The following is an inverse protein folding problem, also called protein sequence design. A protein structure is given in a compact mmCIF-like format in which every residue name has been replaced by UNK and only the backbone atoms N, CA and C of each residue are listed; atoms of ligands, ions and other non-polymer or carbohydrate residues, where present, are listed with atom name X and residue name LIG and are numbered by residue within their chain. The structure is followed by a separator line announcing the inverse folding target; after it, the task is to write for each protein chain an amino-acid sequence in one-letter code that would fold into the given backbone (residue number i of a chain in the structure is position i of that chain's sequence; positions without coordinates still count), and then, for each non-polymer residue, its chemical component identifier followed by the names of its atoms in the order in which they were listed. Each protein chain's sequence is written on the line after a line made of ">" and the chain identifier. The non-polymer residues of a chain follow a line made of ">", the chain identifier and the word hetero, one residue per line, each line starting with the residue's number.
data_IF_747233826223
#
_entry.id   IF_747233826223
#
_cell.length_a   1.000
_cell.length_b   1.000
_cell.length_c   1.000
_cell.angle_alpha   90.00
_cell.angle_beta   90.00
_cell.angle_gamma   90.00
#
_symmetry.space_group_name_H-M   'P 1'
#
loop_
_entity.id
_entity.type
_entity.pdbx_description
1 polymer ?
#
# COMPACT_ATOMS: atom_id res chain seq x y z
N UNK A 1 -7.08 -28.04 26.33
CA UNK A 1 -6.92 -26.43 25.62
C UNK A 1 -5.61 -26.46 25.26
N UNK A 2 -5.58 -26.52 23.75
CA UNK A 2 -4.27 -26.64 22.90
C UNK A 2 -3.45 -25.24 23.17
N UNK A 3 -2.50 -25.15 23.54
CA UNK A 3 -2.28 -24.20 23.48
C UNK A 3 -1.26 -23.57 22.07
N UNK A 4 -2.41 -22.67 22.24
CA UNK A 4 -1.92 -21.79 20.58
C UNK A 4 -0.09 -21.54 20.35
N UNK A 5 0.38 -21.95 19.71
CA UNK A 5 1.55 -21.74 19.60
C UNK A 5 1.61 -20.41 18.12
N UNK A 6 2.46 -19.31 18.79
CA UNK A 6 2.59 -18.25 18.53
C UNK A 6 3.77 -18.35 16.85
N UNK A 7 3.25 -18.04 15.74
CA UNK A 7 4.07 -18.01 14.77
C UNK A 7 4.44 -16.39 14.83
N UNK A 8 5.85 -16.26 14.62
CA UNK A 8 6.66 -15.23 14.45
C UNK A 8 6.48 -14.29 12.81
N UNK A 9 5.56 -13.16 12.75
CA UNK A 9 5.10 -12.88 11.34
C UNK A 9 6.61 -11.86 11.26
N UNK A 10 6.45 -11.38 9.70
CA UNK A 10 7.31 -10.39 9.82
C UNK A 10 6.62 -9.00 10.58
N UNK A 11 8.04 -7.89 10.73
CA UNK A 11 7.65 -6.83 11.67
C UNK A 11 7.15 -5.87 10.77
N UNK A 12 7.62 -6.10 9.30
CA UNK A 12 7.05 -4.76 8.40
C UNK A 12 5.02 -4.94 7.95
N UNK A 13 5.16 -6.43 8.41
CA UNK A 13 3.76 -6.88 8.04
C UNK A 13 2.80 -5.82 8.15
N UNK A 14 2.15 -5.00 7.75
CA UNK A 14 1.24 -3.36 7.80
C UNK A 14 1.85 -2.59 8.54
N UNK A 15 3.20 -2.36 7.94
CA UNK A 15 3.84 -0.82 8.12
C UNK A 15 3.40 0.00 6.67
N UNK A 16 3.32 1.27 7.23
CA UNK A 16 3.49 2.11 5.65
C UNK A 16 4.43 2.62 5.96
N UNK A 17 5.00 2.86 5.08
CA UNK A 17 6.34 3.64 4.86
C UNK A 17 6.35 5.13 5.12
N UNK A 18 7.10 5.73 6.27
CA UNK A 18 6.47 7.26 6.96
C UNK A 18 8.46 7.56 6.36
N UNK A 19 8.27 8.66 6.38
CA UNK A 19 9.94 9.89 5.94
C UNK A 19 9.72 10.29 6.80
N UNK A 20 10.51 10.56 7.79
CA UNK A 20 10.61 11.04 8.98
C UNK A 20 9.30 11.29 9.81
N UNK A 21 8.96 12.18 10.37
CA UNK A 21 7.46 12.37 11.00
C UNK A 21 6.17 12.25 10.09
N UNK A 22 6.53 12.54 8.96
CA UNK A 22 5.00 12.52 7.97
C UNK A 22 4.90 11.26 7.25
N UNK A 23 3.71 10.81 6.52
CA UNK A 23 3.31 9.42 6.11
C UNK A 23 4.15 9.89 4.35
N UNK A 24 4.93 8.64 4.37
CA UNK A 24 5.21 8.83 2.66
C UNK A 24 4.26 9.31 1.84
N UNK A 25 3.24 8.97 1.70
CA UNK A 25 1.69 8.95 0.91
C UNK A 25 1.46 10.45 1.02
N UNK A 26 2.12 10.94 1.77
CA UNK A 26 1.34 12.50 1.29
C UNK A 26 2.15 13.46 0.46
N UNK A 27 3.44 13.28 -0.20
CA UNK A 27 4.56 13.86 -0.58
C UNK A 27 3.85 13.70 -2.11
N UNK A 28 3.33 12.85 -2.54
CA UNK A 28 3.16 12.28 -4.03
C UNK A 28 1.80 13.56 -4.28
N UNK A 29 0.56 13.63 -3.48
CA UNK A 29 -0.43 14.49 -3.52
C UNK A 29 0.14 16.25 -3.56
N UNK A 30 1.07 16.47 -2.48
CA UNK A 30 1.51 17.74 -2.46
C UNK A 30 2.44 18.28 -3.77
N UNK A 31 2.83 17.69 -4.34
CA UNK A 31 3.84 17.61 -5.75
C UNK A 31 2.55 17.68 -6.75
N UNK A 32 1.20 16.97 -6.86
CA UNK A 32 0.60 16.85 -7.87
C UNK A 32 -0.09 18.18 -7.54
N UNK A 33 -0.41 18.71 -6.44
CA UNK A 33 -1.71 19.96 -5.94
C UNK A 33 -0.31 21.52 -6.28
N UNK A 34 1.22 20.73 -5.94
CA UNK A 34 1.71 22.02 -6.32
C UNK A 34 2.13 22.22 -8.08
N UNK A 35 2.52 21.05 -8.76
CA UNK A 35 2.30 21.76 -9.85
C UNK A 35 1.36 21.88 -10.65
N UNK A 36 0.25 21.81 -10.64
CA UNK A 36 -0.95 22.62 -10.67
C UNK A 36 -1.21 23.69 -10.85
N UNK A 37 -0.98 23.82 -9.65
CA UNK A 37 -1.09 25.21 -8.97
C UNK A 37 -0.04 26.21 -9.38
N UNK A 38 0.89 25.75 -9.76
CA UNK A 38 1.95 26.68 -10.70
C UNK A 38 1.60 26.42 -12.01
N UNK A 39 1.15 25.32 -12.96
CA UNK A 39 0.42 25.30 -14.07
C UNK A 39 -0.66 26.30 -14.42
N UNK A 40 -1.57 26.59 -13.28
CA UNK A 40 -2.92 27.28 -13.48
C UNK A 40 -2.59 28.45 -13.32
N UNK A 41 -1.43 28.81 -12.19
CA UNK A 41 -1.42 30.74 -11.77
C UNK A 41 -0.30 31.22 -12.83
N UNK A 42 0.56 30.25 -12.91
CA UNK A 42 1.61 31.17 -13.47
C UNK A 42 1.95 30.74 -15.05
N UNK A 43 0.92 29.70 -15.53
CA UNK A 43 1.32 29.00 -17.07
C UNK A 43 0.19 30.27 -17.92
N UNK A 44 -0.87 29.59 -17.00
CA UNK A 44 -2.23 29.95 -17.97
C UNK A 44 -3.07 31.77 -18.03
N UNK A 45 -2.44 32.29 -16.03
CA UNK A 45 -3.11 32.96 -15.57
C UNK A 45 -2.18 34.45 -15.47
N UNK A 46 -0.97 34.23 -15.85
CA UNK A 46 0.27 34.80 -15.35
C UNK A 46 0.14 35.95 -13.92
N UNK A 47 -0.05 35.52 -13.29
CA UNK A 47 -0.36 35.32 -11.65
C UNK A 47 1.22 35.29 -10.90
N UNK A 48 1.16 36.48 -10.04
CA UNK A 48 2.17 36.83 -9.16
C UNK A 48 2.30 35.47 -8.01
N UNK A 49 3.59 35.40 -7.94
CA UNK A 49 4.11 34.36 -6.89
C UNK A 49 3.18 34.13 -5.78
N UNK A 50 2.69 35.37 -5.36
CA UNK A 50 1.89 35.55 -3.82
C UNK A 50 0.87 34.33 -4.51
N UNK A 51 0.27 34.57 -5.34
CA UNK A 51 -1.16 34.46 -5.33
C UNK A 51 -1.29 32.73 -5.46
N UNK A 52 -0.37 32.25 -6.39
CA UNK A 52 0.45 30.51 -6.62
C UNK A 52 0.68 30.20 -5.78
N UNK A 53 1.82 30.76 -4.26
CA UNK A 53 1.72 30.37 -3.22
C UNK A 53 0.20 30.16 -2.18
N UNK A 54 -0.41 30.57 -2.25
CA UNK A 54 -1.84 31.00 -1.72
C UNK A 54 -2.50 29.86 -2.14
N UNK A 55 -2.77 29.43 -3.37
CA UNK A 55 -3.62 28.64 -4.26
C UNK A 55 -2.79 27.27 -3.63
N UNK A 56 -1.17 26.94 -4.24
CA UNK A 56 -0.77 25.88 -3.31
C UNK A 56 -0.98 25.73 -1.98
N UNK A 57 -1.10 26.57 -1.07
CA UNK A 57 -1.30 26.53 0.50
C UNK A 57 -2.67 26.29 0.94
N UNK A 58 -3.53 26.77 0.16
CA UNK A 58 -4.79 26.43 0.38
C UNK A 58 -5.02 24.98 -0.59
N UNK A 59 -4.86 24.95 -1.34
CA UNK A 59 -4.93 23.37 -2.01
C UNK A 59 -4.16 22.26 -1.03
N UNK A 60 -2.73 22.52 -0.58
CA UNK A 60 -2.23 21.38 0.36
C UNK A 60 -3.08 21.52 1.60
N UNK A 61 -4.15 22.20 2.22
CA UNK A 61 -4.54 22.49 3.28
C UNK A 61 -5.81 21.64 3.20
N UNK A 62 -6.55 21.68 2.06
CA UNK A 62 -7.75 21.22 1.62
C UNK A 62 -7.76 19.73 1.61
N UNK A 63 -6.54 19.14 1.11
CA UNK A 63 -5.83 17.92 1.41
C UNK A 63 -5.13 17.43 2.76
N UNK A 64 -5.17 18.29 3.44
CA UNK A 64 -4.53 17.92 4.77
C UNK A 64 -6.16 17.56 5.51
N UNK A 65 -7.66 18.43 5.05
CA UNK A 65 -8.52 18.06 6.00
C UNK A 65 -8.84 16.69 5.26
N UNK A 66 -8.86 16.35 4.46
CA UNK A 66 -9.16 15.10 3.19
C UNK A 66 -8.75 14.10 4.38
N UNK A 67 -7.21 14.13 4.59
CA UNK A 67 -6.67 12.67 4.73
C UNK A 67 -5.84 12.81 6.43
N UNK A 68 -7.03 13.98 7.48
CA UNK A 68 -6.20 14.19 8.34
C UNK A 68 -7.16 12.67 9.08
N UNK A 69 -7.77 11.88 8.97
CA UNK A 69 -8.12 10.65 9.52
C UNK A 69 -7.67 9.27 8.95
N UNK A 70 -6.59 9.54 7.80
CA UNK A 70 -5.25 8.31 7.65
C UNK A 70 -6.25 8.41 5.99
N UNK A 71 -4.88 8.73 5.45
CA UNK A 71 -5.18 8.73 3.34
C UNK A 71 -6.37 7.70 2.94
N UNK A 72 -5.92 6.20 3.89
CA UNK A 72 -6.91 5.02 3.41
C UNK A 72 -8.34 5.15 3.33
N UNK A 73 -8.50 6.19 4.33
CA UNK A 73 -10.12 5.93 4.49
C UNK A 73 -10.79 6.24 3.15
N UNK A 74 -10.38 7.44 2.42
CA UNK A 74 -10.72 8.46 1.08
C UNK A 74 -10.33 7.39 0.28
N UNK A 75 -9.08 7.40 -0.05
CA UNK A 75 -8.70 7.02 -1.29
C UNK A 75 -9.03 5.06 -1.53
N UNK A 76 -9.19 4.31 0.00
CA UNK A 76 -9.65 3.07 -0.51
C UNK A 76 -10.89 3.09 -0.85
N UNK A 77 -11.79 3.98 -0.97
CA UNK A 77 -12.85 4.33 -1.20
C UNK A 77 -13.18 4.27 -3.15
N UNK A 78 -11.92 4.91 -3.80
CA UNK A 78 -11.97 4.63 -5.54
C UNK A 78 -11.10 3.24 -5.57
N UNK A 79 -11.01 2.39 -4.89
CA UNK A 79 -10.43 1.04 -4.93
C UNK A 79 -11.69 0.11 -4.70
N UNK A 80 -12.03 -1.20 -5.78
CA UNK A 80 -13.27 -1.99 -5.19
C UNK A 80 -13.25 -2.42 -4.42
N UNK A 81 -13.84 -2.77 -3.32
CA UNK A 81 -13.47 -4.20 -2.12
C UNK A 81 -13.14 -5.26 -3.30
N UNK A 82 -12.39 -5.62 -2.98
CA UNK A 82 -11.97 -7.29 -2.57
C UNK A 82 -12.76 -8.33 -2.50
N UNK A 83 -13.74 -8.99 -3.35
CA UNK A 83 -14.43 -10.05 -3.63
C UNK A 83 -13.73 -11.09 -2.64
N UNK A 84 -13.66 -11.55 -1.21
CA UNK A 84 -13.03 -12.07 -0.74
C UNK A 84 -14.25 -13.29 -0.93
N UNK A 85 -13.72 -13.84 -2.76
CA UNK A 85 -14.46 -15.49 -2.73
C UNK A 85 -13.58 -16.10 -1.71
N UNK A 86 -14.56 -17.10 -1.18
CA UNK A 86 -13.89 -18.63 -0.86
C UNK A 86 -13.10 -19.31 -2.21
N UNK A 87 -12.08 -19.59 -2.72
CA UNK A 87 -11.71 -20.21 -3.78
C UNK A 87 -10.93 -21.52 -2.72
N UNK A 88 -11.93 -22.60 -2.99
CA UNK A 88 -11.55 -24.10 -2.56
C UNK A 88 -11.00 -24.51 -3.77
N UNK A 89 -9.48 -24.40 -3.23
CA UNK A 89 -8.62 -25.05 -3.75
C UNK A 89 -8.27 -26.00 -3.17
N UNK A 90 -8.24 -27.37 -4.58
CA UNK A 90 -7.88 -28.38 -4.03
C UNK A 90 -6.58 -29.04 -3.76
N UNK A 91 -6.12 -29.45 -2.51
CA UNK A 91 -5.15 -29.19 -2.28
C UNK A 91 -4.20 -30.21 -2.65
N UNK A 92 -3.07 -29.35 -3.12
CA UNK A 92 -1.57 -29.59 -4.16
C UNK A 92 -0.82 -30.57 -3.08
N UNK A 93 -0.36 -31.42 -2.58
CA UNK A 93 0.62 -31.73 -2.05
C UNK A 93 2.02 -31.38 -2.92
N UNK A 94 2.84 -31.02 -1.92
CA UNK A 94 4.29 -30.01 -1.74
C UNK A 94 4.88 -31.03 -3.16
N UNK A 95 4.90 -32.49 -2.01
CA UNK A 95 6.13 -33.32 -2.60
C UNK A 95 4.92 -34.87 -3.16
N UNK A 96 5.44 -35.02 -4.59
CA UNK A 96 4.62 -35.98 -5.36
C UNK A 96 5.21 -37.46 -4.40
N UNK A 97 4.05 -38.79 -3.60
CA UNK A 97 4.78 -39.44 -3.13
C UNK A 97 4.89 -40.46 -4.06
N UNK A 98 4.95 -40.50 -5.36
CA UNK A 98 6.02 -41.52 -6.17
C UNK A 98 7.48 -40.86 -6.26
N UNK A 99 7.77 -39.97 -6.04
CA UNK A 99 9.16 -39.33 -5.73
C UNK A 99 9.54 -40.27 -4.02
N UNK A 100 8.62 -39.75 -3.09
CA UNK A 100 9.15 -40.05 -2.18
C UNK A 100 9.30 -42.00 -2.20
N UNK A 101 8.63 -42.62 -2.72
CA UNK A 101 8.55 -44.25 -2.87
C UNK A 101 10.11 -44.47 -3.56
N UNK A 102 10.51 -43.85 -4.64
CA UNK A 102 11.90 -43.85 -5.47
C UNK A 102 13.23 -43.50 -4.57
N UNK A 103 13.19 -42.27 -3.69
CA UNK A 103 14.01 -42.21 -2.68
C UNK A 103 13.92 -43.02 -1.52
N UNK A 104 13.07 -43.28 -0.94
CA UNK A 104 12.82 -44.86 0.04
C UNK A 104 13.37 -46.10 -0.55
N UNK A 105 13.26 -46.43 -1.95
CA UNK A 105 13.56 -47.98 -2.49
C UNK A 105 15.26 -47.36 -2.63
N UNK A 106 15.54 -46.42 -3.20
CA UNK A 106 16.75 -45.87 -3.53
C UNK A 106 17.92 -46.59 -1.91
N UNK A 107 17.35 -45.87 -0.68
CA UNK A 107 18.20 -45.40 0.28
C UNK A 107 18.13 -46.98 1.25
N UNK A 108 17.29 -48.15 0.51
CA UNK A 108 17.37 -49.32 1.05
C UNK A 108 17.91 -50.49 0.22
N UNK A 109 18.84 -49.80 -0.80
CA UNK A 109 19.72 -50.35 -1.57
C UNK A 109 21.36 -50.22 -1.25
N UNK A 110 21.56 -49.19 -0.41
CA UNK A 110 22.74 -49.23 0.08
C UNK A 110 22.82 -49.60 1.38
#
# INVERSE_FOLDING_TARGET
>A
MEDKKYRKVNATLGKQPSIGPFPADQLIPWAIISGISYYLAHGLLRLNWIWTCSIAAWGIATWWILTANGAWRILAKFVATPNWTRIRCLYKPVINPKQVKALKTSKYQR
#
